data_IF_733638747031
#
_entry.id   IF_733638747031
#
_cell.length_a   1.000
_cell.length_b   1.000
_cell.length_c   1.000
_cell.angle_alpha   90.00
_cell.angle_beta   90.00
_cell.angle_gamma   90.00
#
_symmetry.space_group_name_H-M   'P 1'
#
loop_
_entity.id
_entity.type
_entity.pdbx_description
1 polymer ?
#
# COMPACT_ATOMS: atom_id res chain seq x y z
N UNK A 1 41.22 -42.25 -26.69
CA UNK A 1 41.30 -41.02 -25.62
C UNK A 1 40.21 -41.16 -24.63
N UNK A 2 38.92 -41.39 -24.66
CA UNK A 2 37.85 -41.43 -23.81
C UNK A 2 38.21 -42.32 -22.78
N UNK A 3 38.16 -43.64 -23.03
CA UNK A 3 39.01 -44.98 -22.28
C UNK A 3 40.20 -44.30 -21.35
N UNK A 4 40.85 -43.51 -21.74
CA UNK A 4 42.12 -43.22 -21.06
C UNK A 4 41.76 -42.28 -19.90
N UNK A 5 40.90 -41.23 -20.02
CA UNK A 5 40.52 -40.37 -19.31
C UNK A 5 39.58 -41.01 -17.94
N UNK A 6 38.61 -41.79 -18.66
CA UNK A 6 38.19 -42.82 -17.63
C UNK A 6 38.92 -43.32 -16.41
N UNK A 7 40.04 -43.75 -16.84
CA UNK A 7 40.81 -44.50 -16.27
C UNK A 7 41.69 -43.48 -15.31
N UNK A 8 42.28 -42.26 -15.82
CA UNK A 8 42.02 -41.48 -15.13
C UNK A 8 41.41 -40.93 -13.31
N UNK A 9 40.21 -40.60 -14.15
CA UNK A 9 38.94 -40.40 -13.43
C UNK A 9 39.02 -41.23 -12.20
N UNK A 10 39.23 -42.57 -12.48
CA UNK A 10 39.22 -43.68 -11.64
C UNK A 10 40.46 -43.76 -10.69
N UNK A 11 41.87 -43.43 -11.09
CA UNK A 11 42.43 -44.06 -10.35
C UNK A 11 42.81 -42.83 -9.51
N UNK A 12 42.55 -41.46 -9.36
CA UNK A 12 41.85 -40.16 -8.82
C UNK A 12 40.91 -40.06 -8.00
N UNK A 13 40.21 -41.19 -7.92
CA UNK A 13 38.66 -40.97 -7.59
C UNK A 13 38.18 -40.23 -6.92
N UNK A 14 39.30 -40.39 -5.20
CA UNK A 14 38.62 -38.97 -3.83
C UNK A 14 39.24 -37.50 -4.14
N UNK A 15 40.12 -37.26 -4.73
CA UNK A 15 40.31 -36.37 -5.56
C UNK A 15 39.18 -35.65 -6.46
N UNK A 16 39.11 -36.45 -7.60
CA UNK A 16 37.82 -36.02 -8.87
C UNK A 16 36.46 -36.22 -7.86
N UNK A 17 36.16 -37.22 -6.53
CA UNK A 17 34.99 -37.34 -6.08
C UNK A 17 34.82 -36.01 -4.88
N UNK A 18 36.17 -34.83 -4.66
CA UNK A 18 35.72 -33.61 -3.90
C UNK A 18 35.48 -32.49 -4.93
N UNK A 19 36.23 -32.98 -6.17
CA UNK A 19 36.12 -31.62 -7.07
C UNK A 19 34.66 -31.58 -7.57
N UNK A 20 33.87 -33.11 -8.24
CA UNK A 20 32.81 -33.15 -8.09
C UNK A 20 31.31 -32.48 -7.24
N UNK A 21 31.98 -32.82 -6.05
CA UNK A 21 31.11 -32.51 -5.40
C UNK A 21 30.95 -30.78 -5.05
N UNK A 22 32.22 -30.22 -5.20
CA UNK A 22 32.20 -29.21 -5.19
C UNK A 22 31.19 -28.11 -6.51
N UNK A 23 31.36 -28.82 -7.60
CA UNK A 23 30.66 -28.57 -8.74
C UNK A 23 29.39 -29.02 -8.58
N UNK A 24 28.95 -29.17 -8.05
CA UNK A 24 27.54 -30.35 -7.19
C UNK A 24 27.00 -29.30 -6.90
N UNK A 25 27.49 -28.90 -5.42
CA UNK A 25 27.27 -27.41 -4.73
C UNK A 25 27.22 -26.54 -5.72
N UNK A 26 27.82 -26.10 -6.32
CA UNK A 26 28.05 -24.49 -6.81
C UNK A 26 26.74 -24.67 -7.83
N UNK A 27 26.68 -25.67 -8.93
CA UNK A 27 24.95 -25.80 -9.61
C UNK A 27 24.07 -25.79 -8.75
N UNK A 28 24.08 -26.14 -7.32
CA UNK A 28 22.76 -26.09 -6.61
C UNK A 28 22.73 -24.87 -6.09
N UNK A 29 23.34 -24.26 -6.23
CA UNK A 29 23.29 -22.62 -5.38
C UNK A 29 22.94 -21.49 -6.36
N UNK A 30 23.65 -22.17 -7.86
CA UNK A 30 22.95 -21.28 -8.77
C UNK A 30 21.88 -21.76 -9.39
N UNK A 31 21.75 -22.85 -9.72
CA UNK A 31 20.22 -23.20 -9.92
C UNK A 31 18.90 -22.18 -8.88
N UNK A 32 19.46 -22.14 -7.60
CA UNK A 32 18.33 -21.52 -6.76
C UNK A 32 18.50 -19.76 -6.82
N UNK A 33 19.59 -19.80 -7.20
CA UNK A 33 19.82 -18.12 -7.59
C UNK A 33 18.89 -17.61 -9.11
N UNK A 34 19.19 -18.70 -9.68
CA UNK A 34 18.46 -18.88 -11.35
C UNK A 34 16.75 -18.66 -11.10
N UNK A 35 16.26 -19.50 -10.15
CA UNK A 35 15.02 -19.99 -9.56
C UNK A 35 14.55 -18.53 -9.04
N UNK A 36 15.16 -18.16 -8.00
CA UNK A 36 14.88 -16.80 -7.38
C UNK A 36 15.05 -15.64 -8.25
N UNK A 37 15.45 -15.39 -9.26
CA UNK A 37 15.62 -14.37 -10.13
C UNK A 37 14.51 -14.40 -10.79
N UNK A 38 14.43 -15.49 -10.96
CA UNK A 38 13.19 -15.89 -12.38
C UNK A 38 11.83 -15.65 -11.71
N UNK A 39 11.37 -15.76 -10.59
CA UNK A 39 10.28 -15.44 -9.94
C UNK A 39 10.24 -13.60 -9.36
N UNK A 40 11.28 -13.34 -9.22
CA UNK A 40 11.91 -11.72 -8.72
C UNK A 40 11.26 -11.39 -10.27
N UNK A 41 11.64 -11.49 -11.23
CA UNK A 41 11.42 -11.27 -12.74
C UNK A 41 9.69 -11.27 -12.63
N UNK A 42 9.35 -12.51 -12.47
CA UNK A 42 7.82 -12.48 -12.89
C UNK A 42 6.86 -11.77 -11.85
N UNK A 43 7.52 -11.72 -10.80
CA UNK A 43 6.51 -10.53 -9.68
C UNK A 43 6.35 -9.12 -10.37
N UNK A 44 7.95 -8.95 -11.17
CA UNK A 44 8.14 -7.42 -11.71
C UNK A 44 7.50 -7.68 -12.88
N UNK A 45 7.16 -7.95 -14.03
CA UNK A 45 6.40 -7.65 -14.54
C UNK A 45 4.99 -8.03 -14.45
N UNK A 46 4.34 -8.72 -13.62
CA UNK A 46 3.42 -8.60 -13.35
C UNK A 46 2.19 -7.62 -13.37
N UNK A 47 1.33 -7.35 -13.74
CA UNK A 47 0.67 -5.45 -13.27
C UNK A 47 0.59 -5.14 -12.08
N UNK A 48 0.56 -4.24 -11.31
CA UNK A 48 0.54 -4.17 -9.79
C UNK A 48 -0.84 -3.74 -9.17
N UNK A 49 -1.88 -4.05 -10.56
CA UNK A 49 -3.18 -3.54 -9.67
C UNK A 49 -3.94 -2.24 -9.62
N UNK A 50 -3.19 -1.39 -10.04
CA UNK A 50 -3.17 0.40 -10.24
C UNK A 50 -2.20 0.77 -10.79
N UNK A 51 -2.39 1.90 -10.93
CA UNK A 51 -2.23 3.05 -11.94
C UNK A 51 -0.81 4.36 -10.97
N UNK A 52 0.19 4.19 -10.64
CA UNK A 52 1.10 5.57 -9.71
C UNK A 52 1.41 6.47 -10.86
N UNK A 53 1.25 6.45 -12.50
CA UNK A 53 1.44 7.63 -12.97
C UNK A 53 0.37 8.68 -12.98
N UNK A 54 1.20 10.28 -13.04
CA UNK A 54 0.68 11.64 -12.62
C UNK A 54 0.20 11.22 -11.11
N UNK A 55 0.98 10.37 -10.50
CA UNK A 55 0.52 11.00 -8.95
C UNK A 55 1.82 11.51 -7.80
N UNK A 56 1.61 12.64 -7.27
CA UNK A 56 2.25 12.76 -6.19
C UNK A 56 1.93 12.47 -4.82
N UNK A 57 2.82 12.40 -3.90
CA UNK A 57 3.14 12.42 -2.36
C UNK A 57 3.31 13.41 -1.95
N UNK A 58 2.13 13.89 -1.27
CA UNK A 58 2.16 15.41 -0.25
C UNK A 58 2.72 15.19 0.92
N UNK A 59 3.78 15.48 1.64
CA UNK A 59 4.17 15.35 2.92
C UNK A 59 3.87 16.35 3.69
N UNK A 60 2.78 16.48 4.53
CA UNK A 60 3.06 17.33 5.57
C UNK A 60 3.25 17.74 6.73
N UNK A 61 4.02 18.85 7.36
CA UNK A 61 4.47 18.53 8.54
C UNK A 61 4.16 19.11 9.63
N UNK A 62 3.92 18.90 10.87
CA UNK A 62 3.30 19.84 12.06
C UNK A 62 4.67 20.75 12.59
N UNK A 63 4.30 21.62 12.64
CA UNK A 63 5.44 22.65 13.74
C UNK A 63 5.47 21.95 14.97
N UNK A 64 7.15 21.86 15.51
CA UNK A 64 6.84 21.97 16.86
C UNK A 64 6.28 23.25 17.50
N UNK A 65 6.07 22.66 18.61
CA UNK A 65 5.25 23.23 20.02
C UNK A 65 5.50 24.55 20.47
N UNK A 66 7.65 24.02 20.17
CA UNK A 66 8.64 24.64 21.47
C UNK A 66 9.59 25.64 20.43
N UNK A 67 9.13 25.90 19.31
CA UNK A 67 10.09 26.57 18.10
C UNK A 67 10.26 27.77 18.90
N UNK A 68 11.21 28.83 19.20
CA UNK A 68 11.94 30.08 19.57
C UNK A 68 11.25 31.18 18.19
N UNK A 69 10.79 30.39 16.99
CA UNK A 69 10.00 31.55 15.83
C UNK A 69 8.62 31.83 16.04
N UNK A 70 7.93 30.91 17.06
CA UNK A 70 6.84 31.31 17.21
C UNK A 70 6.47 30.86 18.39
N UNK A 71 6.28 32.16 19.17
CA UNK A 71 6.08 32.26 21.35
C UNK A 71 4.37 31.45 20.70
N UNK A 72 4.49 30.29 22.08
CA UNK A 72 3.32 29.87 22.40
C UNK A 72 2.47 31.09 23.64
N UNK A 73 1.81 32.00 23.38
CA UNK A 73 0.99 32.65 23.65
C UNK A 73 0.48 31.69 25.11
N UNK A 74 0.69 31.91 26.13
CA UNK A 74 0.16 30.94 27.64
C UNK A 74 -1.71 30.90 26.95
N UNK A 75 -1.91 29.32 26.66
CA UNK A 75 -3.06 29.40 26.88
C UNK A 75 -3.32 27.43 26.83
N UNK A 76 -4.35 26.94 27.19
CA UNK A 76 -4.42 25.33 27.04
C UNK A 76 -4.80 25.21 25.32
N UNK A 77 -3.83 24.57 25.14
CA UNK A 77 -3.93 23.87 23.74
C UNK A 77 -4.85 23.45 23.16
N UNK A 78 -5.49 25.03 22.56
CA UNK A 78 -6.63 24.38 21.91
C UNK A 78 -6.71 23.21 20.98
N UNK A 79 -7.69 22.34 21.23
CA UNK A 79 -7.57 20.74 20.48
C UNK A 79 -8.02 21.35 19.15
N UNK A 80 -6.74 21.75 18.61
CA UNK A 80 -6.95 22.50 16.99
C UNK A 80 -7.82 21.21 15.99
N UNK A 81 -8.85 21.61 15.73
CA UNK A 81 -9.74 20.85 14.91
C UNK A 81 -9.31 20.47 13.36
N UNK A 82 -8.59 19.16 14.16
CA UNK A 82 -7.68 18.68 12.56
C UNK A 82 -8.19 18.05 11.68
N UNK A 83 -9.74 17.89 11.74
CA UNK A 83 -10.87 17.21 10.49
C UNK A 83 -11.45 18.75 10.04
N UNK A 84 -11.41 19.68 10.69
CA UNK A 84 -12.21 21.30 9.33
C UNK A 84 -10.13 21.71 9.06
N UNK A 85 -9.26 21.63 9.63
CA UNK A 85 -8.08 21.24 8.73
C UNK A 85 -7.58 20.80 7.57
N UNK A 86 -8.18 19.05 7.48
CA UNK A 86 -7.70 18.46 6.72
C UNK A 86 -8.90 18.68 5.62
N UNK A 87 -10.08 19.32 6.07
CA UNK A 87 -11.15 19.24 5.08
C UNK A 87 -11.25 20.77 4.15
N UNK A 88 -10.32 21.69 4.87
CA UNK A 88 -9.72 22.88 4.21
C UNK A 88 -8.77 22.52 3.40
N UNK A 89 -7.81 21.32 4.12
CA UNK A 89 -6.77 21.20 2.41
C UNK A 89 -7.25 20.47 1.38
N UNK A 90 -8.01 19.22 1.55
CA UNK A 90 -8.70 19.03 0.35
C UNK A 90 -9.30 20.18 -0.18
N UNK A 91 -10.47 20.55 0.24
CA UNK A 91 -11.07 22.06 -0.70
C UNK A 91 -9.72 22.52 -1.48
N UNK A 92 -8.76 23.25 -0.59
CA UNK A 92 -7.73 23.62 -1.75
C UNK A 92 -6.79 23.16 -2.64
N UNK A 93 -6.51 21.88 -2.56
CA UNK A 93 -6.06 21.00 -3.41
C UNK A 93 -7.10 20.13 -4.20
N UNK A 94 -7.84 19.97 -4.14
CA UNK A 94 -8.96 19.83 -5.21
C UNK A 94 -9.21 20.74 -6.22
N UNK A 95 -9.32 22.05 -5.94
CA UNK A 95 -9.13 23.43 -6.48
C UNK A 95 -8.10 23.85 -7.09
N UNK A 96 -6.87 22.98 -6.89
CA UNK A 96 -5.64 23.59 -7.64
C UNK A 96 -6.06 22.66 -9.15
N UNK A 97 -5.33 23.83 -10.18
CA UNK A 97 -5.80 23.64 -11.48
C UNK A 97 -5.18 22.36 -12.28
N UNK A 98 -5.71 21.54 -12.30
CA UNK A 98 -5.06 20.13 -13.29
C UNK A 98 -4.94 19.04 -12.68
N UNK A 99 -5.32 19.39 -11.06
CA UNK A 99 -5.50 18.05 -9.93
C UNK A 99 -7.21 17.85 -10.21
N UNK A 100 -7.02 15.90 -10.39
CA UNK A 100 -7.92 15.51 -10.75
C UNK A 100 -8.51 14.68 -9.28
N UNK A 101 -7.98 14.67 -8.60
CA UNK A 101 -8.51 13.66 -6.97
C UNK A 101 -7.23 13.87 -6.02
N UNK A 102 -7.89 14.22 -4.72
CA UNK A 102 -7.12 14.14 -3.28
C UNK A 102 -7.60 12.98 -2.74
N UNK A 103 -6.43 12.19 -2.03
CA UNK A 103 -6.62 10.91 -1.34
C UNK A 103 -5.95 10.88 -0.26
N UNK A 104 -6.57 10.50 0.71
CA UNK A 104 -6.20 10.15 2.11
C UNK A 104 -6.11 8.97 2.62
N UNK A 105 -4.77 8.32 3.09
CA UNK A 105 -4.75 6.91 3.53
C UNK A 105 -3.81 6.40 5.07
N UNK A 106 -4.56 5.21 5.42
CA UNK A 106 -3.38 5.05 6.78
C UNK A 106 -2.69 3.46 5.98
N UNK A 107 -1.73 3.29 6.01
CA UNK A 107 -1.44 2.00 5.36
C UNK A 107 -2.11 1.40 4.02
N UNK A 108 -2.83 2.53 3.75
CA UNK A 108 -3.47 2.18 1.77
C UNK A 108 -2.53 2.62 1.01
N UNK A 109 -1.63 3.39 0.78
CA UNK A 109 -0.62 4.06 -0.51
C UNK A 109 -0.09 2.95 -1.03
N UNK A 110 -0.14 2.47 -2.72
CA UNK A 110 0.63 1.77 -2.81
C UNK A 110 2.46 1.72 -2.73
N UNK A 111 3.18 0.87 -2.74
CA UNK A 111 4.49 1.47 -2.30
C UNK A 111 5.05 2.49 -1.18
N UNK A 112 4.15 2.49 -0.17
CA UNK A 112 4.88 3.26 1.30
C UNK A 112 5.41 3.03 2.01
N UNK A 113 6.28 2.02 1.56
CA UNK A 113 7.02 1.44 2.52
C UNK A 113 6.26 1.19 4.36
N UNK A 114 5.30 0.75 4.23
CA UNK A 114 4.39 0.68 5.94
C UNK A 114 3.04 0.00 5.39
N UNK A 115 2.76 -0.50 5.87
CA UNK A 115 1.65 -2.29 5.92
C UNK A 115 1.39 -2.39 7.53
N UNK A 116 0.01 -2.45 7.31
CA UNK A 116 -0.45 -2.79 8.63
C UNK A 116 -1.31 -4.14 8.54
N UNK A 117 -1.10 -5.05 9.19
CA UNK A 117 -1.70 -6.49 8.91
C UNK A 117 -2.57 -7.04 10.56
N UNK A 118 -3.60 -7.29 9.95
CA UNK A 118 -4.27 -8.19 11.22
C UNK A 118 -5.15 -9.42 10.96
N UNK A 119 -5.61 -10.28 11.77
CA UNK A 119 -6.49 -11.60 11.40
C UNK A 119 -7.67 -11.75 11.81
N UNK A 120 -8.10 -12.09 10.68
CA UNK A 120 -10.00 -11.90 10.71
C UNK A 120 -10.46 -13.65 10.21
N UNK A 121 -11.87 -13.64 10.66
CA UNK A 121 -12.82 -14.75 9.95
C UNK A 121 -13.20 -14.32 9.21
N UNK A 122 -13.37 -15.73 8.14
CA UNK A 122 -14.13 -15.55 6.85
C UNK A 122 -15.65 -16.11 7.38
N UNK A 123 -16.67 -15.07 7.03
CA UNK A 123 -17.85 -15.54 7.20
C UNK A 123 -18.01 -15.91 8.64
N UNK A 124 -18.66 -17.32 8.93
CA UNK A 124 -19.36 -17.77 10.13
C UNK A 124 -18.17 -18.83 10.42
N UNK A 125 -17.18 -19.06 9.59
CA UNK A 125 -16.00 -20.06 9.99
C UNK A 125 -15.05 -19.79 11.22
N UNK A 126 -14.95 -20.23 11.96
CA UNK A 126 -14.07 -19.43 13.42
C UNK A 126 -13.17 -20.63 13.64
N UNK A 127 -12.80 -21.50 12.60
CA UNK A 127 -12.12 -22.86 12.70
C UNK A 127 -10.53 -21.93 11.95
N UNK A 128 -10.52 -20.84 10.75
CA UNK A 128 -9.94 -21.06 10.31
C UNK A 128 -9.52 -19.85 9.92
N UNK A 129 -8.24 -18.64 10.93
CA UNK A 129 -8.19 -17.22 10.67
C UNK A 129 -6.70 -17.10 9.55
N UNK A 130 -7.48 -16.11 8.70
CA UNK A 130 -6.86 -15.29 7.74
C UNK A 130 -6.43 -13.99 8.18
N UNK A 131 -4.81 -14.03 8.07
CA UNK A 131 -4.14 -12.31 7.78
C UNK A 131 -4.16 -11.64 6.59
N UNK A 132 -4.23 -10.53 6.75
CA UNK A 132 -5.12 -9.75 5.70
C UNK A 132 -4.43 -8.28 5.68
N UNK A 133 -3.68 -7.98 4.67
CA UNK A 133 -3.12 -6.65 4.59
C UNK A 133 -4.46 -5.02 5.25
N UNK A 134 -4.46 -4.57 5.98
CA UNK A 134 -5.26 -3.73 6.50
C UNK A 134 -5.26 -2.36 5.74
N UNK A 135 -5.78 -0.97 5.15
CA UNK A 135 -5.73 -0.42 3.93
C UNK A 135 -7.10 0.57 4.78
N UNK A 136 -6.71 1.48 5.43
CA UNK A 136 -8.20 2.30 5.68
C UNK A 136 -7.47 3.64 4.76
N UNK A 137 -8.64 4.03 4.23
CA UNK A 137 -8.82 5.29 2.52
C UNK A 137 -9.63 6.05 2.66
N UNK A 138 -9.20 6.97 1.97
CA UNK A 138 -10.77 7.66 1.50
C UNK A 138 -11.31 7.41 0.54
N UNK A 139 -12.79 7.90 -0.03
CA UNK A 139 -13.33 7.72 -0.78
C UNK A 139 -12.61 7.65 -2.76
N UNK A 140 -12.40 8.66 -2.32
CA UNK A 140 -11.29 9.09 -3.72
C UNK A 140 -9.84 8.23 -3.55
N UNK A 141 -9.82 7.28 -3.17
CA UNK A 141 -8.55 6.39 -3.15
C UNK A 141 -8.70 5.74 -4.43
N UNK A 142 -9.82 5.13 -4.95
CA UNK A 142 -9.72 3.82 -6.12
C UNK A 142 -9.57 4.85 -7.30
N UNK A 143 -10.12 6.25 -7.28
CA UNK A 143 -9.83 7.27 -8.42
C UNK A 143 -8.47 7.78 -8.40
N UNK A 144 -7.67 8.07 -7.54
CA UNK A 144 -6.25 8.04 -7.16
C UNK A 144 -5.35 7.43 -8.06
N UNK A 145 -5.62 5.99 -7.36
CA UNK A 145 -5.29 4.55 -8.07
C UNK A 145 -5.49 4.45 -9.37
N UNK A 146 -6.21 4.45 -9.65
CA UNK A 146 -7.39 3.94 -10.78
C UNK A 146 -7.50 2.43 -10.44
N UNK A 147 -7.66 2.14 -9.31
CA UNK A 147 -8.17 0.88 -8.96
C UNK A 147 -9.66 0.73 -9.32
N UNK A 148 -9.66 -0.52 -10.09
CA UNK A 148 -10.84 -0.84 -10.55
C UNK A 148 -11.38 -1.79 -9.82
N UNK A 149 -13.07 -1.74 -9.26
CA UNK A 149 -13.78 -2.06 -8.50
C UNK A 149 -15.05 -2.31 -8.66
N UNK A 150 -15.90 -3.50 -7.69
CA UNK A 150 -16.92 -3.89 -8.25
C UNK A 150 -17.74 -2.90 -7.09
N UNK A 151 -17.66 -1.56 -6.84
CA UNK A 151 -18.52 -0.97 -5.81
C UNK A 151 -19.07 0.09 -6.34
N UNK A 152 -20.65 -0.31 -6.53
CA UNK A 152 -21.41 0.89 -7.34
C UNK A 152 -21.38 2.19 -6.79
N UNK A 153 -21.80 2.30 -6.03
CA UNK A 153 -21.85 4.04 -4.83
C UNK A 153 -21.38 3.40 -2.95
N UNK A 154 -20.43 4.22 -2.97
CA UNK A 154 -19.94 4.65 -2.05
C UNK A 154 -20.19 5.66 -0.87
N UNK A 155 -21.56 5.71 -0.98
CA UNK A 155 -22.56 6.83 -0.24
C UNK A 155 -22.83 6.47 1.29
N UNK A 156 -22.94 5.22 1.64
CA UNK A 156 -22.81 4.69 3.29
C UNK A 156 -21.63 4.70 3.84
N UNK A 157 -20.15 4.48 2.67
CA UNK A 157 -19.05 4.10 3.00
C UNK A 157 -18.77 5.39 4.13
N UNK A 158 -18.23 4.82 5.04
CA UNK A 158 -17.02 5.80 5.82
C UNK A 158 -18.41 6.60 7.17
N UNK A 159 -19.65 6.22 7.02
CA UNK A 159 -21.11 6.52 8.17
C UNK A 159 -20.40 5.91 9.11
N UNK A 160 -20.07 6.62 10.08
CA UNK A 160 -19.84 5.97 11.54
C UNK A 160 -20.80 5.40 12.18
N UNK A 161 -20.58 3.78 12.49
CA UNK A 161 -20.81 3.02 13.26
C UNK A 161 -21.26 2.22 12.38
N UNK A 162 -20.98 2.08 10.73
CA UNK A 162 -20.82 1.38 9.42
C UNK A 162 -19.68 0.42 9.40
N UNK A 163 -20.12 -0.66 9.22
CA UNK A 163 -18.77 -1.73 9.23
C UNK A 163 -18.52 -2.18 7.80
N UNK A 164 -18.40 -1.04 6.58
CA UNK A 164 -18.63 -1.63 4.97
C UNK A 164 -17.21 -1.54 4.18
N UNK A 165 -17.04 -2.41 3.82
CA UNK A 165 -15.39 -2.91 3.18
C UNK A 165 -15.31 -2.94 1.70
N UNK A 166 -14.25 -3.29 1.05
CA UNK A 166 -14.08 -3.77 -0.05
C UNK A 166 -12.79 -4.40 0.53
N UNK A 167 -12.24 -5.79 -0.12
CA UNK A 167 -11.69 -6.60 -0.56
C UNK A 167 -10.93 -6.92 -2.04
N UNK A 168 -9.84 -6.76 -2.28
CA UNK A 168 -8.83 -7.86 -2.83
C UNK A 168 -8.33 -9.16 -2.80
N UNK A 169 -8.59 -9.45 -3.73
CA UNK A 169 -7.95 -11.35 -4.08
C UNK A 169 -6.18 -11.07 -3.69
N UNK A 170 -5.61 -12.54 -3.37
CA UNK A 170 -4.34 -12.93 -3.47
C UNK A 170 -4.10 -13.12 -4.84
N UNK A 171 -2.65 -13.70 -5.00
CA UNK A 171 -2.43 -14.28 -5.84
C UNK A 171 -2.91 -14.86 -7.24
N UNK A 172 -3.83 -15.81 -6.76
CA UNK A 172 -4.58 -16.46 -7.23
C UNK A 172 -6.11 -16.56 -7.45
N UNK A 173 -6.35 -14.74 -7.19
CA UNK A 173 -7.59 -15.17 -7.43
C UNK A 173 -8.66 -15.19 -6.40
N UNK A 174 -8.09 -15.97 -5.06
CA UNK A 174 -9.24 -16.33 -4.19
C UNK A 174 -8.21 -15.35 -2.52
N UNK A 175 -9.29 -14.93 -1.81
CA UNK A 175 -9.13 -14.01 -1.09
C UNK A 175 -8.89 -15.32 0.66
N UNK A 176 -7.44 -14.78 1.40
CA UNK A 176 -7.48 -15.06 2.57
C UNK A 176 -5.98 -15.50 2.46
N UNK A 177 -5.11 -16.28 3.20
CA UNK A 177 -3.89 -16.62 3.17
C UNK A 177 -3.73 -17.84 2.60
N UNK A 178 -1.92 -17.94 2.35
CA UNK A 178 -1.77 -19.23 2.18
C UNK A 178 -2.21 -20.54 1.95
N UNK A 179 -2.43 -20.57 3.98
CA UNK A 179 -2.81 -22.20 4.24
C UNK A 179 -4.68 -22.15 4.00
N UNK A 180 -4.98 -20.83 4.14
CA UNK A 180 -6.72 -20.88 3.87
C UNK A 180 -6.99 -19.65 2.87
N UNK A 181 -7.65 -20.16 1.64
CA UNK A 181 -8.41 -19.14 0.49
C UNK A 181 -9.69 -19.33 0.29
N UNK A 182 -10.73 -18.73 -0.24
CA UNK A 182 -11.97 -18.86 -0.50
C UNK A 182 -12.48 -18.08 -1.73
N UNK A 183 -12.93 -18.51 -2.68
CA UNK A 183 -13.59 -18.15 -4.03
C UNK A 183 -13.83 -16.63 -3.02
N UNK A 184 -13.48 -15.27 -4.23
CA UNK A 184 -14.50 -13.97 -3.75
C UNK A 184 -15.31 -13.81 -3.68
N UNK A 185 -16.37 -14.78 -4.47
CA UNK A 185 -18.24 -14.28 -4.53
C UNK A 185 -18.61 -15.22 -3.56
N UNK A 186 -17.78 -15.54 -2.55
CA UNK A 186 -18.27 -16.61 -1.16
C UNK A 186 -17.79 -15.72 0.06
N UNK A 187 -17.11 -14.46 -0.12
CA UNK A 187 -16.32 -13.99 0.93
C UNK A 187 -18.06 -12.85 1.47
N UNK A 188 -18.94 -13.21 2.45
CA UNK A 188 -19.84 -11.76 2.38
C UNK A 188 -19.78 -10.82 3.42
N UNK A 189 -18.82 -11.66 5.02
CA UNK A 189 -18.38 -10.76 5.82
C UNK A 189 -16.85 -11.27 6.17
N UNK A 190 -16.01 -10.28 6.98
CA UNK A 190 -15.03 -10.69 7.90
C UNK A 190 -15.28 -10.31 9.61
N UNK A 191 -15.26 -11.35 10.49
CA UNK A 191 -15.25 -11.30 11.82
C UNK A 191 -13.93 -11.17 12.40
N UNK A 192 -13.32 -10.09 12.98
CA UNK A 192 -11.96 -9.20 13.94
C UNK A 192 -11.99 -10.42 14.75
N UNK A 193 -11.22 -11.03 15.16
CA UNK A 193 -10.47 -11.83 15.91
C UNK A 193 -10.31 -11.34 17.51
N UNK A 194 -9.89 -10.16 17.90
CA UNK A 194 -9.99 -9.70 18.65
C UNK A 194 -11.18 -8.75 19.63
N UNK A 195 -11.62 -7.86 18.77
CA UNK A 195 -12.93 -7.58 19.32
C UNK A 195 -14.45 -8.09 18.80
N UNK A 196 -14.27 -8.98 18.19
CA UNK A 196 -15.65 -9.72 17.33
C UNK A 196 -16.11 -8.48 16.24
N UNK A 197 -15.49 -7.31 16.19
CA UNK A 197 -16.34 -6.54 15.43
C UNK A 197 -16.74 -7.36 14.00
N UNK A 198 -17.85 -7.23 13.17
CA UNK A 198 -18.62 -7.81 12.06
C UNK A 198 -18.04 -7.31 11.06
N UNK A 199 -17.32 -7.15 10.17
CA UNK A 199 -17.52 -6.34 8.63
C UNK A 199 -18.51 -7.01 7.52
N UNK A 200 -18.90 -6.41 7.31
CA UNK A 200 -19.67 -6.50 6.04
C UNK A 200 -18.94 -5.95 4.38
N UNK A 201 -19.00 -6.92 3.61
CA UNK A 201 -18.44 -6.55 2.08
C UNK A 201 -18.95 -6.48 1.40
N UNK A 202 -18.77 -4.96 0.60
CA UNK A 202 -19.60 -4.33 -0.32
C UNK A 202 -19.25 -4.53 -1.74
N UNK A 203 -18.32 -5.10 -1.64
CA UNK A 203 -17.58 -5.53 -3.15
C UNK A 203 -16.04 -5.87 -3.32
N UNK A 204 -15.40 -5.88 -4.44
CA UNK A 204 -14.38 -6.21 -5.03
C UNK A 204 -13.63 -5.77 -5.41
N UNK A 205 -12.04 -5.29 -5.30
CA UNK A 205 -11.10 -4.55 -6.25
C UNK A 205 -9.81 -5.49 -6.43
N UNK A 206 -9.52 -4.85 -7.70
CA UNK A 206 -8.28 -5.81 -8.57
C UNK A 206 -7.19 -5.99 -7.46
N UNK A 207 -6.33 -6.87 -7.40
CA UNK A 207 -5.63 -7.45 -6.51
C UNK A 207 -4.42 -6.36 -6.68
N UNK A 208 -3.97 -6.42 -5.45
CA UNK A 208 -2.88 -4.95 -5.51
C UNK A 208 -1.08 -5.91 -4.73
N UNK A 209 -0.61 -5.08 -5.62
CA UNK A 209 1.02 -5.32 -4.64
C UNK A 209 1.70 -4.76 -3.57
N UNK A 210 2.50 -4.55 -2.66
CA UNK A 210 3.02 -3.85 -1.86
C UNK A 210 4.31 -3.56 -2.83
N UNK A 211 4.77 -4.13 -3.26
CA UNK A 211 5.90 -3.68 -3.92
C UNK A 211 6.27 -4.37 -5.34
N UNK A 212 7.67 -3.67 -6.37
CA UNK A 212 7.22 -3.99 -7.51
C UNK A 212 7.68 -5.91 -7.62
N UNK A 213 8.30 -6.39 -6.32
CA UNK A 213 8.94 -7.70 -6.21
C UNK A 213 7.70 -8.59 -5.51
N UNK A 214 7.03 -8.39 -4.62
CA UNK A 214 6.23 -8.94 -3.67
C UNK A 214 4.98 -9.14 -4.45
N UNK A 215 5.01 -10.56 -4.02
CA UNK A 215 3.38 -11.39 -4.57
C UNK A 215 2.12 -10.44 -4.26
N UNK A 216 1.01 -10.66 -4.27
CA UNK A 216 -0.37 -9.91 -3.86
C UNK A 216 -0.48 -10.72 -2.91
N UNK A 217 -1.18 -9.98 -1.64
CA UNK A 217 -1.49 -10.22 -0.69
C UNK A 217 -3.04 -9.62 -0.73
N UNK A 218 -4.30 -10.25 -0.44
CA UNK A 218 -5.68 -10.03 0.59
C UNK A 218 -5.66 -8.88 0.80
N UNK A 219 -6.42 -8.07 0.41
CA UNK A 219 -6.34 -6.64 1.74
C UNK A 219 -7.47 -6.63 1.87
N UNK A 220 -8.43 -6.09 3.45
CA UNK A 220 -9.03 -5.60 3.65
C UNK A 220 -8.88 -3.89 3.46
N UNK A 221 -9.51 -3.29 2.60
CA UNK A 221 -10.32 -1.65 2.33
C UNK A 221 -11.30 -1.39 3.53
N UNK A 222 -11.10 -0.80 4.14
CA UNK A 222 -11.94 -0.17 5.00
C UNK A 222 -11.97 1.62 5.01
N UNK A 223 -12.76 2.33 5.33
CA UNK A 223 -12.91 4.22 5.26
C UNK A 223 -11.68 4.82 6.10
N UNK A 224 -11.42 5.11 5.92
CA UNK A 224 -10.54 6.31 6.99
C UNK A 224 -11.39 7.53 7.70
N UNK A 225 -12.16 7.19 9.19
CA UNK A 225 -12.56 8.20 9.77
C UNK A 225 -11.95 9.04 10.10
N UNK A 226 -12.76 10.21 9.86
CA UNK A 226 -12.86 11.56 9.28
C UNK A 226 -12.24 12.28 10.84
N UNK A 227 -12.52 11.32 11.92
CA UNK A 227 -11.74 11.87 13.38
C UNK A 227 -10.89 11.85 13.62
N UNK A 228 -10.01 10.60 12.92
CA UNK A 228 -8.85 10.34 12.72
C UNK A 228 -7.96 10.84 11.44
N UNK A 229 -8.19 12.03 11.13
CA UNK A 229 -7.52 12.86 9.87
C UNK A 229 -6.44 13.69 10.93
N UNK A 230 -5.17 13.45 10.63
CA UNK A 230 -3.96 14.23 10.87
C UNK A 230 -3.15 14.43 9.83
N UNK A 231 -2.84 15.44 9.34
CA UNK A 231 -1.95 15.98 7.77
C UNK A 231 -0.73 15.21 8.34
N UNK A 232 -0.14 15.76 9.34
CA UNK A 232 1.27 14.94 9.58
C UNK A 232 1.09 13.51 9.64
N UNK A 233 0.59 12.79 9.55
CA UNK A 233 0.46 11.73 10.02
C UNK A 233 -0.15 10.74 8.86
N UNK A 234 -0.53 11.04 7.79
CA UNK A 234 -1.12 10.69 7.04
C UNK A 234 -0.22 10.44 5.45
N UNK A 235 -0.69 9.65 4.81
CA UNK A 235 -0.37 9.23 3.42
C UNK A 235 -1.44 10.06 2.98
N UNK A 236 -1.01 11.02 1.95
CA UNK A 236 -1.51 12.01 1.27
C UNK A 236 -1.01 11.62 -0.04
N UNK A 237 -2.15 12.04 -1.21
CA UNK A 237 -1.44 11.36 -3.00
C UNK A 237 -2.52 12.04 -3.34
N UNK A 238 -2.16 12.71 -4.45
CA UNK A 238 -2.37 13.29 -5.74
C UNK A 238 -2.59 13.06 -6.69
N UNK A 239 -3.93 13.01 -7.88
CA UNK A 239 -3.49 12.35 -9.03
C UNK A 239 -3.62 13.97 -9.72
N UNK A 240 -3.07 13.86 -11.31
CA UNK A 240 -3.17 15.17 -11.92
C UNK A 240 -3.57 15.23 -12.76
N UNK A 241 -4.01 16.31 -14.27
CA UNK A 241 -4.34 15.65 -15.36
C UNK A 241 -2.72 15.23 -15.94
N UNK A 242 -2.49 14.37 -17.05
CA UNK A 242 -1.35 14.12 -18.12
C UNK A 242 -0.69 15.55 -18.33
N UNK A 243 -1.84 16.22 -19.16
CA UNK A 243 -0.74 17.61 -19.35
C UNK A 243 -0.22 18.86 -18.37
N UNK A 244 -0.63 18.39 -17.48
CA UNK A 244 -0.42 19.01 -15.79
C UNK A 244 0.64 18.61 -14.99
N UNK A 245 1.58 17.35 -15.72
CA UNK A 245 2.58 16.78 -14.38
C UNK A 245 3.93 17.45 -15.20
N UNK A 246 4.12 18.17 -16.21
CA UNK A 246 5.66 18.60 -16.29
C UNK A 246 5.44 19.79 -14.76
N UNK A 247 6.67 20.02 -13.98
CA UNK A 247 7.47 20.59 -12.89
C UNK A 247 6.26 20.89 -12.15
N UNK A 248 4.97 20.02 -11.87
CA UNK A 248 4.22 19.93 -10.99
C UNK A 248 4.51 20.28 -9.86
N UNK A 249 5.65 19.11 -9.55
CA UNK A 249 5.62 19.33 -7.65
C UNK A 249 6.55 20.48 -7.49
N UNK A 250 7.46 21.17 -8.39
CA UNK A 250 8.06 22.41 -8.26
C UNK A 250 6.90 23.65 -8.23
N UNK A 251 6.10 23.51 -9.36
CA UNK A 251 4.98 24.65 -9.20
C UNK A 251 4.29 25.03 -8.05
N UNK A 252 3.66 23.65 -7.92
CA UNK A 252 2.66 23.60 -6.45
C UNK A 252 3.24 23.60 -5.00
N UNK A 253 4.23 23.43 -5.39
CA UNK A 253 5.23 23.51 -3.70
C UNK A 253 5.37 25.37 -3.96
N UNK A 254 5.16 25.68 -4.94
CA UNK A 254 6.22 27.19 -4.81
C UNK A 254 4.36 28.32 -4.53
N UNK A 255 3.27 27.56 -5.46
CA UNK A 255 2.35 28.25 -5.11
C UNK A 255 1.26 28.09 -4.00
N UNK A 256 1.21 26.75 -3.30
CA UNK A 256 0.78 26.24 -1.96
C UNK A 256 1.04 25.96 -0.90
N UNK A 257 2.19 26.69 -1.09
CA UNK A 257 3.08 26.78 0.17
C UNK A 257 1.85 27.15 1.34
N UNK A 258 1.98 28.88 1.06
CA UNK A 258 1.61 29.40 2.05
C UNK A 258 0.08 29.24 1.56
N UNK A 259 -0.93 28.70 1.15
CA UNK A 259 -2.19 28.31 1.03
C UNK A 259 -2.32 27.32 1.69
N UNK A 260 -1.43 26.23 1.82
CA UNK A 260 -1.06 25.00 2.72
C UNK A 260 -0.80 25.48 4.32
N UNK A 261 -0.51 26.55 4.77
CA UNK A 261 0.48 26.76 6.13
C UNK A 261 -1.40 26.59 6.58
N UNK A 262 -1.92 25.50 7.38
CA UNK A 262 -2.73 25.37 7.96
C UNK A 262 -2.56 25.53 9.70
N UNK A 263 -2.74 26.37 10.32
CA UNK A 263 -2.88 26.32 11.73
C UNK A 263 -1.38 25.68 12.21
N UNK A 264 -1.07 24.96 12.85
CA UNK A 264 0.49 24.09 12.94
C UNK A 264 0.84 23.21 12.16
N UNK A 265 0.12 23.36 10.75
CA UNK A 265 0.59 22.05 9.52
C UNK A 265 1.35 22.89 8.30
N UNK A 266 2.60 22.78 7.73
CA UNK A 266 2.60 23.52 7.14
C UNK A 266 3.43 22.44 5.92
N UNK A 267 3.49 22.59 4.55
CA UNK A 267 4.01 21.78 3.04
C UNK A 267 5.53 21.76 3.58
N UNK A 268 5.73 20.63 3.77
CA UNK A 268 7.69 19.80 3.80
C UNK A 268 7.77 19.65 2.54
N UNK A 269 7.04 18.73 1.76
CA UNK A 269 7.67 18.21 0.45
C UNK A 269 6.61 17.66 -0.49
N UNK A 270 7.03 17.95 -1.89
CA UNK A 270 5.78 17.16 -2.64
C UNK A 270 6.74 16.07 -3.74
N UNK A 271 6.59 14.72 -3.83
CA UNK A 271 7.82 14.17 -4.31
C UNK A 271 6.89 13.22 -5.70
N UNK A 272 7.37 12.97 -6.37
CA UNK A 272 6.55 12.00 -7.47
C UNK A 272 6.50 10.51 -7.03
N UNK A 273 5.55 10.05 -7.63
CA UNK A 273 5.61 8.49 -7.27
C UNK A 273 6.06 7.50 -8.14
N UNK A 274 6.32 8.21 -9.37
CA UNK A 274 6.83 7.41 -10.42
C UNK A 274 8.65 7.63 -10.28
#
# INVERSE_FOLDING_TARGET
MIRHIFKIIWNERKTNAWITLEYVLVFCVLWFCVDYLFYMGKCYFEPNGFDIEHTYQINMQRKPADSAAFPTEDGPTEETDKQALAMTFLNRVNNYPGVESVSFSKWGAPFAWSNYMSSYYINEDTANMVTLRMRWVSDSFFDVFKIKNTVKELSDWGIPGTRMIVITPSRNGEFGSSEYAVPLSDVKQLTATHDKAVYTIIGTADKMKDSYFDSFYSNMIQPLDKKEYDLANMQIYIRVSPGVDNDFAERFTREMRDQLMLGPYFLASVFSST
#
